data_IF_822300425468
#
_entry.id   IF_822300425468
#
_cell.length_a   1.000
_cell.length_b   1.000
_cell.length_c   1.000
_cell.angle_alpha   90.00
_cell.angle_beta   90.00
_cell.angle_gamma   90.00
#
_symmetry.space_group_name_H-M   'P 1'
#
loop_
_entity.id
_entity.type
_entity.pdbx_description
1 polymer ?
#
# COMPACT_ATOMS: atom_id res chain seq x y z
N UNK A 1 -6.39 22.04 -23.28
CA UNK A 1 -6.80 22.60 -21.89
C UNK A 1 -7.77 23.62 -22.09
N UNK A 2 -8.94 23.75 -21.51
CA UNK A 2 -9.57 25.54 -21.83
C UNK A 2 -9.26 25.92 -20.74
N UNK A 3 -8.31 27.26 -20.18
CA UNK A 3 -8.59 28.11 -19.10
C UNK A 3 -9.84 27.94 -19.27
N UNK A 4 -10.37 28.42 -17.94
CA UNK A 4 -11.47 29.46 -17.55
C UNK A 4 -11.35 31.24 -17.28
N UNK A 5 -11.65 31.57 -18.54
CA UNK A 5 -11.32 32.92 -18.77
C UNK A 5 -9.77 33.29 -18.29
N UNK A 6 -8.43 32.37 -18.85
CA UNK A 6 -7.43 32.86 -19.09
C UNK A 6 -7.00 32.33 -17.20
N UNK A 7 -7.63 32.22 -16.42
CA UNK A 7 -6.91 31.54 -15.12
C UNK A 7 -6.07 30.38 -15.34
N UNK A 8 -4.88 30.59 -15.71
CA UNK A 8 -3.86 29.18 -15.77
C UNK A 8 -3.40 29.01 -14.78
N UNK A 9 -3.21 30.10 -13.50
CA UNK A 9 -2.11 30.16 -12.58
C UNK A 9 -2.57 29.32 -11.46
N UNK A 10 -3.91 28.96 -11.46
CA UNK A 10 -5.02 29.03 -10.27
C UNK A 10 -4.81 26.97 -10.12
N UNK A 11 -4.13 26.73 -10.84
CA UNK A 11 -3.55 24.87 -11.25
C UNK A 11 -4.26 24.59 -12.39
N UNK A 12 -3.95 23.20 -12.92
CA UNK A 12 -4.83 22.81 -14.09
C UNK A 12 -6.02 22.62 -13.91
N UNK A 13 -6.63 22.82 -15.41
CA UNK A 13 -8.43 23.08 -15.53
C UNK A 13 -8.97 21.35 -15.78
N UNK A 14 -8.14 20.71 -15.57
CA UNK A 14 -9.09 19.10 -15.07
C UNK A 14 -8.02 18.15 -14.20
N UNK A 15 -9.14 18.66 -12.74
CA UNK A 15 -8.30 18.32 -10.99
C UNK A 15 -8.48 17.04 -11.17
N UNK A 16 -8.99 16.02 -12.03
CA UNK A 16 -9.28 14.87 -11.98
C UNK A 16 -7.82 13.70 -12.72
N UNK A 17 -7.12 15.06 -13.74
CA UNK A 17 -5.74 14.11 -14.87
C UNK A 17 -4.94 14.57 -13.71
N UNK A 18 -4.63 15.21 -12.46
CA UNK A 18 -3.50 15.07 -11.63
C UNK A 18 -3.73 14.07 -10.67
N UNK A 19 -4.90 13.21 -10.20
CA UNK A 19 -4.88 12.18 -9.38
C UNK A 19 -4.63 10.89 -10.26
N UNK A 20 -4.39 10.71 -11.72
CA UNK A 20 -4.35 9.90 -12.86
C UNK A 20 -2.61 9.95 -12.92
N UNK A 21 -1.95 8.16 -12.86
CA UNK A 21 -0.59 8.71 -13.34
C UNK A 21 -0.40 8.95 -14.87
N UNK A 22 0.00 10.17 -15.14
CA UNK A 22 0.06 10.52 -15.89
C UNK A 22 1.79 10.12 -16.49
N UNK A 23 2.55 9.45 -15.82
CA UNK A 23 3.62 9.04 -16.26
C UNK A 23 3.85 7.65 -15.86
N UNK A 24 4.61 6.80 -16.63
CA UNK A 24 5.32 5.84 -16.19
C UNK A 24 6.39 6.59 -14.66
N UNK A 25 6.11 5.94 -13.34
CA UNK A 25 6.67 6.67 -11.99
C UNK A 25 8.54 6.22 -12.44
N UNK A 26 9.02 6.97 -12.39
CA UNK A 26 10.46 6.61 -12.72
C UNK A 26 10.93 5.01 -12.03
N UNK A 27 10.44 4.71 -10.81
CA UNK A 27 10.62 3.94 -10.16
C UNK A 27 10.40 2.73 -10.95
N UNK A 28 9.58 2.12 -11.64
CA UNK A 28 9.23 1.42 -12.13
C UNK A 28 10.76 0.61 -13.19
N UNK A 29 11.57 1.62 -13.84
CA UNK A 29 12.64 1.13 -14.54
C UNK A 29 13.83 1.27 -13.70
N UNK A 30 13.29 1.36 -12.15
CA UNK A 30 15.36 1.48 -11.27
C UNK A 30 15.12 -0.44 -11.53
N UNK A 31 16.53 -0.90 -11.22
CA UNK A 31 16.80 -2.19 -11.07
C UNK A 31 16.57 -2.65 -9.35
N UNK A 32 16.05 -3.87 -9.36
CA UNK A 32 16.01 -3.78 -7.64
C UNK A 32 17.39 -4.09 -6.73
N UNK A 33 18.47 -4.46 -7.69
CA UNK A 33 20.03 -4.04 -7.43
C UNK A 33 20.24 -2.76 -6.57
N UNK A 34 19.72 -1.60 -7.19
CA UNK A 34 19.78 -0.49 -7.16
C UNK A 34 19.23 0.08 -5.24
N UNK A 35 18.28 -0.81 -4.97
CA UNK A 35 17.22 -0.82 -4.22
C UNK A 35 17.70 -1.42 -2.84
N UNK A 36 18.39 -2.16 -3.16
CA UNK A 36 18.68 -2.85 -2.30
C UNK A 36 20.42 -2.91 -2.00
N UNK A 37 21.41 -1.97 -2.86
CA UNK A 37 22.48 -1.60 -2.22
C UNK A 37 21.81 -0.05 -1.49
N UNK A 38 21.12 0.81 -2.27
CA UNK A 38 20.70 2.03 -0.33
C UNK A 38 19.56 1.28 0.45
N UNK A 39 19.30 -0.10 0.64
CA UNK A 39 18.77 -0.51 1.53
C UNK A 39 19.96 -1.08 2.43
N UNK A 40 21.04 -1.68 2.20
CA UNK A 40 21.81 -1.83 2.59
C UNK A 40 23.08 -0.92 3.65
N UNK A 41 23.21 0.37 2.25
CA UNK A 41 23.43 1.26 3.23
C UNK A 41 23.03 1.81 4.72
N UNK A 42 21.95 1.86 4.78
CA UNK A 42 20.46 2.21 5.54
C UNK A 42 20.45 1.05 6.56
N UNK A 43 20.58 0.04 6.54
CA UNK A 43 20.41 -1.10 7.31
C UNK A 43 21.08 -0.38 8.59
N UNK A 44 19.86 -1.00 9.67
CA UNK A 44 20.57 -0.40 11.25
C UNK A 44 21.65 -1.32 11.81
N UNK A 45 22.50 -2.06 11.50
CA UNK A 45 23.33 -2.84 11.55
C UNK A 45 23.71 -3.44 12.97
N UNK A 46 24.57 -3.74 13.59
CA UNK A 46 25.07 -4.17 15.17
C UNK A 46 25.33 -3.01 16.11
N UNK A 47 23.95 -2.15 15.69
CA UNK A 47 23.80 -1.41 16.93
C UNK A 47 22.78 -1.40 18.46
N UNK A 48 22.99 -0.78 19.24
CA UNK A 48 22.38 -1.22 20.38
C UNK A 48 20.67 -0.80 19.83
N UNK A 49 19.74 -0.55 19.10
CA UNK A 49 18.95 -0.12 18.74
C UNK A 49 18.42 -1.94 18.58
N UNK A 50 18.84 -2.25 17.30
CA UNK A 50 18.70 -3.66 16.84
C UNK A 50 18.63 -4.44 17.78
N UNK A 51 19.34 -4.81 19.04
CA UNK A 51 18.85 -5.16 20.10
C UNK A 51 18.02 -5.15 20.88
N UNK A 52 17.68 -3.63 20.99
CA UNK A 52 16.48 -3.10 21.99
C UNK A 52 14.74 -3.32 21.24
N UNK A 53 15.01 -3.44 19.85
CA UNK A 53 13.88 -3.73 18.76
C UNK A 53 14.13 -5.53 18.93
N UNK A 54 14.90 -5.91 18.86
CA UNK A 54 14.43 -7.84 18.85
C UNK A 54 14.76 -8.26 17.48
N UNK A 55 15.43 -7.43 16.20
CA UNK A 55 15.51 -7.21 15.26
C UNK A 55 17.30 -8.17 14.56
N UNK A 56 16.83 -8.41 13.77
CA UNK A 56 18.30 -8.52 12.83
C UNK A 56 18.68 -7.00 12.12
N UNK A 57 19.86 -6.31 12.56
CA UNK A 57 20.29 -5.23 12.25
C UNK A 57 20.96 -5.24 10.52
N UNK A 58 20.96 -5.96 10.43
CA UNK A 58 21.69 -5.94 9.31
C UNK A 58 20.80 -6.33 8.06
N UNK A 59 19.42 -7.13 7.96
CA UNK A 59 18.35 -6.86 7.22
C UNK A 59 17.13 -6.41 7.48
N UNK A 60 17.32 -5.18 8.63
CA UNK A 60 15.91 -4.15 8.81
C UNK A 60 16.78 -2.96 8.81
N UNK A 61 16.02 -2.36 8.55
CA UNK A 61 16.02 -0.58 8.41
C UNK A 61 15.15 0.33 9.05
N UNK A 62 15.07 1.14 9.91
CA UNK A 62 14.65 2.22 9.81
C UNK A 62 13.19 2.85 9.46
N UNK A 63 11.83 2.30 9.29
CA UNK A 63 11.20 3.43 8.30
C UNK A 63 11.16 4.48 8.40
N UNK A 64 11.48 4.84 8.86
CA UNK A 64 11.80 6.54 8.99
C UNK A 64 12.93 6.85 8.39
N UNK A 65 13.71 6.56 7.69
CA UNK A 65 14.71 6.11 6.71
C UNK A 65 14.47 5.51 5.09
N UNK A 66 13.18 5.10 5.12
CA UNK A 66 12.59 4.54 3.98
C UNK A 66 12.68 5.89 3.19
N UNK A 67 12.69 7.31 2.83
CA UNK A 67 12.94 8.11 2.49
C UNK A 67 14.28 8.62 1.67
N UNK A 68 14.76 8.69 2.59
CA UNK A 68 16.88 8.52 2.36
C UNK A 68 17.00 7.50 1.44
N UNK A 69 16.39 6.27 1.44
CA UNK A 69 16.78 5.28 0.32
C UNK A 69 16.09 5.58 -0.98
N UNK A 70 14.57 6.44 -1.18
CA UNK A 70 13.80 6.70 -2.40
C UNK A 70 15.18 7.77 -2.70
N UNK A 71 15.85 8.57 -2.04
CA UNK A 71 16.53 9.66 -2.36
C UNK A 71 17.93 9.63 -3.14
N UNK A 72 19.00 8.40 -2.41
CA UNK A 72 19.66 8.17 -2.89
C UNK A 72 19.45 6.68 -3.92
N UNK A 73 18.34 6.54 -4.42
CA UNK A 73 18.36 5.67 -5.42
C UNK A 73 17.85 6.60 -7.03
N UNK A 74 17.29 7.60 -6.52
CA UNK A 74 16.89 8.20 -7.32
C UNK A 74 18.13 9.47 -7.93
N UNK A 75 18.96 9.75 -7.12
CA UNK A 75 20.22 10.43 -7.04
C UNK A 75 19.52 12.31 -7.23
N UNK A 76 18.01 12.14 -7.01
CA UNK A 76 17.73 13.76 -7.20
C UNK A 76 16.48 13.69 -5.89
N UNK A 77 15.72 15.13 -5.73
CA UNK A 77 14.68 15.47 -4.53
C UNK A 77 13.72 14.26 -5.01
N UNK A 78 12.96 13.35 -4.63
CA UNK A 78 11.62 12.80 -5.42
C UNK A 78 10.52 14.01 -5.23
N UNK A 79 9.76 14.14 -6.35
CA UNK A 79 8.40 14.36 -6.04
C UNK A 79 7.21 14.57 -4.52
N UNK A 80 6.87 15.05 -3.87
CA UNK A 80 5.46 14.51 -3.17
C UNK A 80 4.86 13.45 -3.56
N UNK A 81 4.30 13.56 -5.19
CA UNK A 81 3.90 12.38 -5.59
C UNK A 81 4.32 11.16 -5.48
N UNK A 82 5.75 11.41 -6.23
CA UNK A 82 6.52 10.19 -5.72
C UNK A 82 6.61 9.44 -4.48
N UNK A 83 7.04 10.12 -3.35
CA UNK A 83 7.08 10.06 -1.96
C UNK A 83 5.34 9.13 -1.76
N UNK A 84 4.22 9.56 -2.07
CA UNK A 84 2.86 9.58 -1.72
C UNK A 84 2.34 8.15 -2.35
N UNK A 85 3.30 7.67 -3.31
CA UNK A 85 3.03 6.32 -3.88
C UNK A 85 4.22 5.78 -3.42
N UNK A 86 5.11 5.64 -2.98
CA UNK A 86 6.07 4.86 -2.44
C UNK A 86 5.43 4.87 -1.28
N UNK A 87 5.72 5.63 -0.35
CA UNK A 87 4.81 5.13 0.93
C UNK A 87 3.43 4.59 1.00
N UNK A 88 2.77 4.69 -0.18
CA UNK A 88 1.22 3.88 -0.23
C UNK A 88 1.53 2.10 -0.07
N UNK A 89 2.43 2.03 -1.13
CA UNK A 89 2.36 0.75 -1.46
C UNK A 89 3.86 -0.03 -0.68
N UNK A 90 4.58 1.04 0.68
CA UNK A 90 5.23 0.41 2.00
C UNK A 90 5.05 0.36 2.43
N UNK A 91 5.13 -0.59 3.82
CA UNK A 91 4.26 -0.68 5.22
C UNK A 91 5.35 0.78 5.85
N UNK A 92 4.56 1.84 6.23
CA UNK A 92 5.05 2.83 6.93
C UNK A 92 4.77 3.25 8.40
N UNK A 93 3.25 2.09 8.53
CA UNK A 93 2.97 2.54 10.16
C UNK A 93 2.75 1.55 11.29
N UNK A 94 2.94 0.15 11.15
CA UNK A 94 2.94 -1.20 11.90
C UNK A 94 3.46 -1.66 12.28
N UNK A 95 5.14 -0.90 12.55
CA UNK A 95 6.25 -0.97 12.67
C UNK A 95 7.29 0.15 12.97
N UNK A 96 8.35 0.05 13.70
CA UNK A 96 9.36 1.04 13.49
C UNK A 96 10.83 0.51 12.46
N UNK A 97 10.36 -0.62 12.28
CA UNK A 97 11.34 -1.56 11.44
C UNK A 97 10.96 -1.91 10.04
N UNK A 98 11.70 -2.03 8.82
CA UNK A 98 11.17 -3.15 7.80
C UNK A 98 11.88 -3.91 7.47
N UNK A 99 11.72 -5.29 7.72
CA UNK A 99 12.37 -6.28 6.57
C UNK A 99 13.06 -6.32 5.16
N UNK A 100 14.28 -7.02 4.92
CA UNK A 100 14.65 -6.65 3.18
C UNK A 100 13.31 -7.35 2.81
N UNK A 101 13.15 -8.50 3.44
CA UNK A 101 12.02 -9.11 2.81
C UNK A 101 10.30 -8.71 2.28
N UNK A 102 9.98 -7.84 3.09
CA UNK A 102 8.88 -6.80 3.37
C UNK A 102 9.37 -5.63 2.27
N UNK A 103 10.43 -5.26 2.09
CA UNK A 103 10.58 -4.35 1.75
C UNK A 103 10.50 -4.75 0.11
N UNK A 104 11.43 -6.22 -0.17
CA UNK A 104 11.16 -6.26 -1.55
C UNK A 104 9.83 -6.95 -1.74
N UNK A 105 9.15 -7.42 -1.10
CA UNK A 105 7.57 -7.65 -1.56
C UNK A 105 7.08 -6.42 -2.04
N UNK A 106 6.78 -5.23 -0.95
CA UNK A 106 6.47 -4.08 -1.52
C UNK A 106 7.18 -3.52 -2.62
N UNK A 107 8.51 -3.56 -2.96
CA UNK A 107 8.90 -3.14 -4.46
C UNK A 107 8.16 -3.77 -5.22
N UNK A 108 8.26 -5.07 -5.43
CA UNK A 108 7.68 -6.35 -6.49
C UNK A 108 6.33 -5.10 -6.99
N UNK A 109 5.10 -5.22 -5.70
CA UNK A 109 3.80 -4.47 -6.02
C UNK A 109 4.31 -2.88 -6.56
N UNK A 110 4.91 -2.42 -6.00
CA UNK A 110 5.01 -1.08 -6.63
C UNK A 110 5.94 -0.72 -7.92
N UNK A 111 6.19 -1.89 -8.39
CA UNK A 111 7.07 -2.19 -10.27
C UNK A 111 5.88 -2.77 -10.82
N UNK A 112 4.77 -3.61 -10.23
CA UNK A 112 4.02 -4.41 -11.22
C UNK A 112 3.60 -2.95 -11.53
N UNK A 113 2.68 -1.91 -10.36
CA UNK A 113 1.87 -0.93 -10.56
C UNK A 113 2.58 0.15 -11.69
N UNK A 114 3.75 0.39 -11.65
CA UNK A 114 4.43 1.12 -12.18
C UNK A 114 4.57 0.98 -13.76
N UNK A 115 5.08 -0.83 -14.24
CA UNK A 115 4.75 -1.51 -15.19
C UNK A 115 3.64 -1.87 -16.26
N UNK A 116 2.34 -1.52 -15.20
CA UNK A 116 0.82 -1.85 -15.56
C UNK A 116 -0.38 -0.97 -14.70
N UNK A 117 0.05 0.20 -15.13
CA UNK A 117 -1.27 1.19 -14.55
C UNK A 117 -2.41 1.08 -14.86
N UNK A 118 -3.20 0.98 -13.98
CA UNK A 118 -4.77 0.62 -14.25
C UNK A 118 -5.33 2.15 -14.60
N UNK A 119 -5.74 1.85 -15.71
CA UNK A 119 -6.61 3.58 -15.65
C UNK A 119 -8.14 3.29 -15.14
N UNK A 120 -8.31 4.60 -14.23
CA UNK A 120 -9.64 4.51 -13.26
C UNK A 120 -11.00 4.62 -14.21
N UNK A 121 -11.13 4.95 -15.91
CA UNK A 121 -11.79 4.68 -16.73
C UNK A 121 -12.06 3.51 -17.01
N UNK A 122 -13.19 2.59 -16.69
CA UNK A 122 -13.45 0.76 -16.92
C UNK A 122 -14.59 1.37 -17.96
N UNK A 123 -15.20 1.76 -17.52
CA UNK A 123 -16.54 2.34 -18.88
C UNK A 123 -16.55 3.17 -19.46
N UNK A 124 -16.59 2.92 -20.81
CA UNK A 124 -17.31 3.58 -21.69
C UNK A 124 -19.08 4.01 -21.97
N UNK A 125 -19.71 3.01 -21.83
CA UNK A 125 -21.02 3.25 -21.68
C UNK A 125 -21.72 3.48 -20.14
N UNK A 126 -22.24 4.63 -20.10
CA UNK A 126 -23.17 5.13 -18.98
C UNK A 126 -23.92 3.62 -18.45
N UNK A 127 -25.03 2.79 -19.57
CA UNK A 127 -25.64 2.08 -19.57
C UNK A 127 -25.05 0.79 -19.03
N UNK A 128 -23.69 0.27 -19.59
CA UNK A 128 -22.66 -0.56 -18.95
C UNK A 128 -22.66 -0.53 -17.76
N UNK A 129 -22.19 0.57 -17.23
CA UNK A 129 -22.10 0.45 -15.73
C UNK A 129 -23.25 0.52 -15.21
N UNK A 130 -24.53 0.71 -15.19
CA UNK A 130 -25.68 0.94 -14.72
C UNK A 130 -25.76 -0.40 -14.65
N UNK A 131 -25.53 -1.57 -15.53
CA UNK A 131 -26.38 -2.73 -15.46
C UNK A 131 -25.10 -3.90 -14.89
N UNK A 132 -23.78 -2.90 -14.88
CA UNK A 132 -23.23 -4.07 -13.80
C UNK A 132 -23.55 -3.41 -12.34
N UNK A 133 -23.56 -2.26 -11.82
CA UNK A 133 -24.26 -1.87 -10.45
C UNK A 133 -25.32 -2.59 -10.08
N UNK A 134 -26.25 -3.03 -10.75
CA UNK A 134 -27.64 -3.50 -10.91
C UNK A 134 -27.38 -4.94 -10.20
N UNK A 135 -26.41 -5.38 -10.88
CA UNK A 135 -26.06 -6.89 -10.72
C UNK A 135 -24.89 -7.08 -9.35
N UNK A 136 -24.57 -5.93 -8.96
CA UNK A 136 -23.35 -5.56 -8.17
C UNK A 136 -21.95 -6.25 -8.11
N UNK A 137 -21.55 -6.33 -9.75
CA UNK A 137 -20.47 -6.15 -10.46
C UNK A 137 -19.60 -5.42 -9.48
N UNK A 138 -18.38 -6.12 -9.25
CA UNK A 138 -17.27 -4.49 -8.53
C UNK A 138 -16.51 -4.23 -9.67
N UNK A 139 -15.53 -3.34 -9.55
CA UNK A 139 -14.13 -2.86 -9.86
C UNK A 139 -13.29 -4.01 -9.49
N UNK A 140 -12.35 -4.80 -10.67
CA UNK A 140 -11.38 -5.66 -10.46
C UNK A 140 -10.12 -5.40 -9.58
N UNK A 141 -10.08 -4.11 -9.61
CA UNK A 141 -8.72 -3.80 -9.39
C UNK A 141 -9.30 -2.67 -7.77
N UNK A 142 -8.11 -1.99 -7.34
CA UNK A 142 -8.86 -0.85 -6.04
C UNK A 142 -7.86 0.24 -6.82
N UNK A 143 -8.41 1.31 -5.90
CA UNK A 143 -8.03 2.71 -6.40
C UNK A 143 -7.11 3.15 -6.47
N UNK A 144 -5.79 2.77 -5.23
CA UNK A 144 -4.26 3.00 -5.08
C UNK A 144 -3.58 2.35 -6.09
N UNK A 145 -4.29 1.29 -7.37
CA UNK A 145 -3.66 0.81 -8.01
C UNK A 145 -3.74 1.75 -9.30
N UNK A 146 -4.99 2.93 -9.15
CA UNK A 146 -5.36 3.65 -10.39
C UNK A 146 -4.99 4.82 -10.12
N UNK A 147 -4.50 5.15 -9.01
CA UNK A 147 -4.64 6.51 -8.37
C UNK A 147 -3.85 7.34 -7.80
N UNK A 148 -3.08 8.15 -7.87
CA UNK A 148 -1.65 8.47 -6.99
C UNK A 148 -1.75 8.88 -6.04
N UNK A 149 -3.32 9.47 -5.31
CA UNK A 149 -3.54 9.63 -3.84
C UNK A 149 -5.16 9.80 -3.95
N UNK A 150 -5.90 9.99 -2.94
CA UNK A 150 -7.41 9.72 -2.55
C UNK A 150 -7.85 10.92 -3.21
N UNK A 151 -9.13 10.72 -3.69
CA UNK A 151 -10.07 11.61 -4.46
C UNK A 151 -11.26 12.15 -3.32
N UNK A 152 -11.69 11.31 -2.39
CA UNK A 152 -12.74 11.40 -1.74
C UNK A 152 -12.44 11.15 -0.43
N UNK A 153 -12.59 11.27 0.63
CA UNK A 153 -12.53 11.37 2.31
C UNK A 153 -12.61 10.23 2.35
N UNK A 154 -13.66 9.51 2.08
CA UNK A 154 -13.86 8.24 2.03
C UNK A 154 -12.88 7.10 1.57
N UNK A 155 -12.32 7.00 0.40
CA UNK A 155 -11.38 6.71 -0.05
C UNK A 155 -10.01 6.56 1.43
N UNK A 156 -9.54 7.76 1.95
CA UNK A 156 -8.49 7.79 2.77
C UNK A 156 -8.42 6.47 3.87
N UNK A 157 -9.63 6.25 4.17
CA UNK A 157 -9.96 5.23 5.35
C UNK A 157 -9.17 4.14 4.68
N UNK A 158 -9.00 3.68 3.67
CA UNK A 158 -8.84 2.18 3.21
C UNK A 158 -7.54 2.40 2.06
N UNK A 159 -7.14 3.73 2.09
CA UNK A 159 -6.09 4.04 1.14
C UNK A 159 -4.63 3.18 1.53
N UNK A 160 -4.16 2.84 2.73
CA UNK A 160 -2.98 2.26 3.08
C UNK A 160 -3.03 0.44 3.78
N UNK A 161 -4.06 0.08 2.97
CA UNK A 161 -4.22 -1.26 3.50
C UNK A 161 -4.13 -2.38 2.14
N UNK A 162 -3.19 -2.21 1.34
CA UNK A 162 -2.66 -2.55 0.09
C UNK A 162 -1.01 -3.70 0.78
N UNK A 163 -0.66 -2.14 1.82
CA UNK A 163 0.42 -2.27 1.95
C UNK A 163 0.42 -3.83 2.84
N UNK A 164 1.65 -4.76 3.24
CA UNK A 164 1.52 -6.54 3.76
C UNK A 164 2.62 -5.87 4.83
N UNK A 165 1.42 -5.52 6.36
CA UNK A 165 2.51 -5.98 7.34
C UNK A 165 3.18 -7.27 7.72
N UNK A 166 4.27 -7.29 8.35
CA UNK A 166 4.75 -8.20 8.84
C UNK A 166 4.40 -8.43 10.20
N UNK A 167 3.52 -9.34 10.49
CA UNK A 167 2.19 -9.56 12.18
C UNK A 167 3.37 -10.69 12.11
N UNK A 168 4.90 -10.53 12.53
CA UNK A 168 6.03 -11.67 13.35
C UNK A 168 5.19 -11.58 14.72
N UNK A 169 4.49 -10.99 15.51
CA UNK A 169 3.87 -10.81 17.17
C UNK A 169 2.78 -11.71 16.85
N UNK A 170 2.91 -12.62 17.90
CA UNK A 170 2.06 -13.81 18.08
C UNK A 170 0.66 -12.75 19.17
N UNK A 171 -0.28 -13.09 17.78
CA UNK A 171 -1.39 -12.55 18.05
C UNK A 171 -2.92 -13.76 19.39
N UNK A 172 -2.62 -13.23 20.24
CA UNK A 172 -3.83 -13.74 21.15
C UNK A 172 -5.18 -13.65 20.89
N UNK A 173 -5.82 -14.34 20.29
CA UNK A 173 -6.92 -14.62 19.74
C UNK A 173 -7.95 -15.34 20.23
N UNK A 174 -8.72 -15.09 20.58
CA UNK A 174 -9.71 -15.97 21.44
C UNK A 174 -10.41 -17.11 20.07
N UNK A 175 -10.22 -17.98 20.70
CA UNK A 175 -9.92 -19.26 19.79
C UNK A 175 -11.28 -20.28 20.15
N UNK A 176 -12.08 -20.56 19.02
CA UNK A 176 -13.26 -21.54 19.99
C UNK A 176 -12.75 -23.03 20.08
N UNK A 177 -12.49 -23.47 21.14
CA UNK A 177 -11.79 -25.36 21.49
C UNK A 177 -12.95 -26.23 21.31
N UNK A 178 -12.62 -27.69 21.13
CA UNK A 178 -13.56 -28.71 21.56
C UNK A 178 -14.71 -28.23 22.39
N UNK A 179 -14.22 -28.11 23.47
CA UNK A 179 -15.11 -27.60 24.81
C UNK A 179 -16.34 -26.46 24.10
N UNK A 180 -15.60 -25.57 23.76
CA UNK A 180 -16.55 -24.50 23.03
C UNK A 180 -18.15 -25.06 22.13
N UNK A 181 -17.44 -26.30 21.02
CA UNK A 181 -18.06 -26.50 19.89
C UNK A 181 -18.82 -27.74 19.97
N UNK A 182 -18.36 -28.53 20.80
CA UNK A 182 -19.36 -29.86 20.88
C UNK A 182 -19.28 -30.62 22.60
N UNK A 183 -18.20 -30.62 23.12
CA UNK A 183 -18.32 -31.36 24.83
C UNK A 183 -18.36 -30.78 25.61
N UNK A 184 -18.58 -29.33 25.58
CA UNK A 184 -18.95 -28.21 26.96
C UNK A 184 -20.55 -28.61 26.66
N UNK A 185 -21.18 -29.00 28.03
CA UNK A 185 -22.75 -29.16 27.76
C UNK A 185 -23.25 -27.84 27.97
N UNK A 186 -24.50 -27.51 26.70
CA UNK A 186 -25.22 -26.47 26.93
C UNK A 186 -26.45 -26.96 26.82
N UNK A 187 -27.27 -25.82 27.18
CA UNK A 187 -28.65 -26.03 27.22
C UNK A 187 -29.54 -26.69 26.28
N UNK A 188 -29.13 -25.82 24.65
CA UNK A 188 -29.23 -26.96 23.80
C UNK A 188 -29.76 -28.54 23.37
N UNK A 189 -27.64 -29.17 23.96
CA UNK A 189 -27.33 -30.35 23.92
C UNK A 189 -28.62 -30.93 25.11
N UNK A 190 -28.71 -30.20 26.31
CA UNK A 190 -29.59 -31.16 27.20
C UNK A 190 -31.00 -31.14 26.93
N UNK A 191 -31.66 -30.07 26.24
CA UNK A 191 -32.96 -30.30 25.92
C UNK A 191 -32.94 -30.88 24.48
N UNK A 192 -32.46 -31.09 23.55
CA UNK A 192 -32.36 -31.77 22.41
C UNK A 192 -33.35 -30.83 21.26
N UNK A 193 -33.06 -29.76 21.42
CA UNK A 193 -33.54 -28.36 20.84
C UNK A 193 -32.25 -28.93 19.31
N UNK A 194 -32.60 -29.54 18.59
CA UNK A 194 -32.06 -29.80 17.73
C UNK A 194 -32.22 -30.98 16.73
#
# INVERSE_FOLDING_TARGET
PMAFFGLTYLGGGDVFKDFTPKDPISLGSISDDKFMEAFDKYAIGDTSLALDLQCDGLENVLRGDLHLILFDVLGRDPSAEELDVFFTMTDSETSAAISRDEFLRSLAVLKERCANPKLPRSYVSHKAYITDLTKHRRLEYEPMESLRRPIKESQTIGWNSMASPNTNQKRATLNTTDVTRNEGIQPSNYFGLF
#
